data_IF_818947324840
#
_entry.id   IF_818947324840
#
_cell.length_a   1.000
_cell.length_b   1.000
_cell.length_c   1.000
_cell.angle_alpha   90.00
_cell.angle_beta   90.00
_cell.angle_gamma   90.00
#
_symmetry.space_group_name_H-M   'P 1'
#
loop_
_entity.id
_entity.type
_entity.pdbx_description
1 polymer ?
#
# COMPACT_ATOMS: atom_id res chain seq x y z
N UNK A 1 11.49 23.87 6.01
CA UNK A 1 10.64 24.93 6.12
C UNK A 1 8.76 24.20 6.31
N UNK A 2 8.35 24.02 7.82
CA UNK A 2 7.68 23.01 8.37
C UNK A 2 6.29 23.65 7.60
N UNK A 3 5.47 22.09 7.18
CA UNK A 3 4.06 22.62 6.45
C UNK A 3 3.24 23.69 6.36
N UNK A 4 3.36 23.83 8.01
CA UNK A 4 2.65 25.26 8.78
C UNK A 4 2.84 25.97 9.30
N UNK A 5 3.72 26.44 8.67
CA UNK A 5 4.42 27.61 8.13
C UNK A 5 4.67 28.64 6.73
N UNK A 6 4.08 27.58 5.76
CA UNK A 6 4.00 27.86 4.55
C UNK A 6 2.42 28.43 4.01
N UNK A 7 2.22 29.98 3.49
CA UNK A 7 1.51 30.61 3.37
C UNK A 7 0.29 30.29 2.38
N UNK A 8 -0.62 30.38 2.05
CA UNK A 8 -1.52 29.95 1.19
C UNK A 8 -1.91 30.79 -0.14
N UNK A 9 -1.54 31.73 0.44
CA UNK A 9 -1.20 32.80 -0.81
C UNK A 9 -0.32 34.18 -0.38
N UNK A 10 0.75 34.52 -1.55
CA UNK A 10 1.94 35.87 -1.11
C UNK A 10 1.24 37.06 -1.57
N UNK A 11 0.75 37.33 -1.04
CA UNK A 11 0.31 39.19 -2.04
C UNK A 11 1.64 40.14 -1.21
N UNK A 12 2.03 41.08 -2.31
CA UNK A 12 2.76 42.06 -2.45
C UNK A 12 2.36 43.18 -2.41
N UNK A 13 2.34 44.08 -1.31
CA UNK A 13 1.94 45.56 -1.24
C UNK A 13 2.20 46.53 -2.30
N UNK A 14 2.72 46.04 -3.14
CA UNK A 14 3.19 46.98 -4.18
C UNK A 14 2.13 46.74 -5.41
N UNK A 15 1.39 45.55 -5.15
CA UNK A 15 0.65 44.99 -6.26
C UNK A 15 -0.48 46.05 -6.10
N UNK A 16 -0.86 47.04 -7.74
CA UNK A 16 -2.11 47.65 -7.22
C UNK A 16 -3.52 47.08 -8.07
N UNK A 17 -3.17 45.63 -8.86
CA UNK A 17 -4.35 44.36 -8.59
C UNK A 17 -3.88 43.45 -8.53
N UNK A 18 -3.96 43.12 -7.37
CA UNK A 18 -3.75 41.28 -6.32
C UNK A 18 -5.62 40.54 -7.30
N UNK A 19 -5.17 39.38 -7.25
CA UNK A 19 -6.50 38.79 -7.91
C UNK A 19 -7.30 38.40 -6.80
N UNK A 20 -7.97 39.16 -6.25
CA UNK A 20 -9.07 39.11 -4.94
C UNK A 20 -9.97 38.15 -5.10
N UNK A 21 -10.36 38.66 -6.22
CA UNK A 21 -11.53 37.78 -6.68
C UNK A 21 -11.01 35.82 -6.89
N UNK A 22 -9.82 35.80 -7.57
CA UNK A 22 -9.91 34.47 -7.35
C UNK A 22 -8.87 33.98 -6.12
N UNK A 23 -8.88 34.25 -4.99
CA UNK A 23 -8.42 34.39 -3.32
C UNK A 23 -9.71 33.74 -2.92
N UNK A 24 -10.81 35.19 -3.40
CA UNK A 24 -12.04 34.56 -2.79
C UNK A 24 -12.50 33.11 -3.23
N UNK A 25 -12.41 33.00 -4.38
CA UNK A 25 -13.11 31.46 -4.86
C UNK A 25 -12.16 30.88 -4.68
N UNK A 26 -10.93 30.65 -3.99
CA UNK A 26 -10.37 29.50 -3.65
C UNK A 26 -10.16 29.68 -2.12
N UNK A 27 -10.69 30.46 -1.77
CA UNK A 27 -11.30 30.32 0.29
C UNK A 27 -12.73 29.88 0.15
N UNK A 28 -13.27 30.58 -0.35
CA UNK A 28 -14.74 30.18 -0.24
C UNK A 28 -15.81 29.64 -1.54
N UNK A 29 -15.27 29.21 -2.68
CA UNK A 29 -15.82 28.73 -3.57
C UNK A 29 -16.38 29.56 -4.66
N UNK A 30 -17.01 29.04 -5.24
CA UNK A 30 -17.79 29.91 -6.56
C UNK A 30 -19.25 29.15 -5.77
N UNK A 31 -20.07 30.06 -6.82
CA UNK A 31 -21.92 30.02 -6.45
C UNK A 31 -22.20 29.83 -5.21
N UNK A 32 -21.88 30.15 -3.81
CA UNK A 32 -22.23 29.21 -3.03
C UNK A 32 -22.66 28.04 -3.04
N UNK A 33 -21.69 27.29 -3.35
CA UNK A 33 -20.83 25.85 -2.96
C UNK A 33 -19.73 25.96 -2.15
N UNK A 34 -19.59 25.94 -1.33
CA UNK A 34 -18.18 25.42 -0.29
C UNK A 34 -17.43 24.80 -0.94
N UNK A 35 -16.25 25.07 -1.19
CA UNK A 35 -15.34 24.51 -1.79
C UNK A 35 -14.74 23.25 -0.48
N UNK A 36 -15.16 22.14 -1.34
CA UNK A 36 -14.85 20.83 -0.80
C UNK A 36 -13.30 20.75 -0.57
N UNK A 37 -13.16 21.00 1.11
CA UNK A 37 -12.05 20.51 1.66
C UNK A 37 -11.54 19.25 1.90
N UNK A 38 -10.54 18.48 1.29
CA UNK A 38 -10.28 17.26 1.80
C UNK A 38 -10.18 17.15 3.13
N UNK A 39 -10.81 16.10 3.80
CA UNK A 39 -10.87 15.97 5.42
C UNK A 39 -9.47 16.05 5.46
N UNK A 40 -9.02 16.82 6.68
CA UNK A 40 -7.25 16.05 7.08
C UNK A 40 -7.82 14.80 7.19
N UNK A 41 -6.52 13.98 6.99
CA UNK A 41 -6.66 12.37 7.00
C UNK A 41 -6.57 11.57 8.81
N UNK A 42 -6.15 12.73 9.60
CA UNK A 42 -6.25 12.88 11.22
C UNK A 42 -7.66 12.91 11.13
N UNK A 43 -8.85 13.33 10.42
CA UNK A 43 -10.38 13.81 11.31
C UNK A 43 -11.18 12.74 10.67
N UNK A 44 -10.58 11.97 9.82
CA UNK A 44 -11.24 10.95 8.82
C UNK A 44 -11.48 9.48 9.77
N UNK A 45 -12.49 9.69 10.41
CA UNK A 45 -12.88 8.04 11.08
C UNK A 45 -12.50 6.24 10.18
N UNK A 46 -11.54 6.40 10.71
CA UNK A 46 -11.11 4.66 9.63
C UNK A 46 -12.17 3.97 10.48
N UNK A 47 -12.01 3.53 8.94
CA UNK A 47 -13.03 1.96 9.44
C UNK A 47 -12.86 1.41 10.43
N UNK A 48 -13.91 0.31 10.72
CA UNK A 48 -13.57 -0.42 12.08
C UNK A 48 -12.80 -1.43 11.15
N UNK A 49 -11.51 -1.55 11.38
CA UNK A 49 -10.32 -2.83 11.07
C UNK A 49 -11.09 -3.82 11.91
N UNK A 50 -11.14 -4.82 10.98
CA UNK A 50 -11.03 -6.58 11.53
C UNK A 50 -9.73 -6.58 12.50
N UNK A 51 -10.41 -6.78 13.90
CA UNK A 51 -9.82 -6.86 15.13
C UNK A 51 -8.73 -7.91 14.74
N UNK A 52 -7.30 -7.03 14.78
CA UNK A 52 -5.98 -8.18 14.36
C UNK A 52 -5.09 -8.21 13.13
N UNK A 53 -5.93 -7.26 12.08
CA UNK A 53 -5.49 -7.12 10.64
C UNK A 53 -4.00 -7.24 10.35
N UNK A 54 -3.68 -6.41 11.40
CA UNK A 54 -1.99 -6.96 10.81
C UNK A 54 -1.48 -7.30 11.49
N UNK A 55 -1.65 -8.24 12.61
CA UNK A 55 -1.38 -9.83 13.10
C UNK A 55 -1.56 -10.68 11.92
N UNK A 56 -2.69 -10.72 11.13
CA UNK A 56 -3.01 -11.60 10.34
C UNK A 56 -2.36 -11.56 8.87
N UNK A 57 -2.15 -10.10 8.74
CA UNK A 57 -1.10 -10.21 7.69
C UNK A 57 0.17 -10.23 7.68
N UNK A 58 0.93 -10.49 9.24
CA UNK A 58 2.26 -10.30 9.45
C UNK A 58 2.84 -11.97 8.94
N UNK A 59 1.09 -12.45 9.76
CA UNK A 59 1.12 -14.25 9.98
C UNK A 59 1.09 -14.74 8.57
N UNK A 60 0.05 -14.72 7.44
CA UNK A 60 -0.27 -14.77 6.82
C UNK A 60 0.65 -15.03 5.55
N UNK A 61 1.51 -13.80 5.83
CA UNK A 61 2.74 -13.55 4.70
C UNK A 61 4.03 -14.38 5.02
N UNK A 62 4.02 -14.64 6.86
CA UNK A 62 5.38 -15.22 6.91
C UNK A 62 5.26 -16.55 6.88
N UNK A 63 3.77 -16.98 6.91
CA UNK A 63 3.31 -18.73 6.38
C UNK A 63 4.16 -19.19 5.05
N UNK A 64 3.55 -17.93 4.65
CA UNK A 64 3.41 -17.91 2.83
C UNK A 64 5.04 -18.33 1.95
N UNK A 65 5.99 -17.24 2.85
CA UNK A 65 6.99 -17.75 2.75
C UNK A 65 7.80 -18.82 3.43
N UNK A 66 7.24 -19.49 4.35
CA UNK A 66 7.83 -20.63 4.90
C UNK A 66 7.67 -21.53 3.98
N UNK A 67 6.42 -21.68 3.33
CA UNK A 67 5.96 -22.86 2.23
C UNK A 67 7.25 -22.40 1.26
N UNK A 68 7.56 -21.44 0.31
CA UNK A 68 8.19 -20.94 -0.70
C UNK A 68 9.76 -21.73 -0.08
N UNK A 69 10.51 -21.44 1.25
CA UNK A 69 11.26 -21.61 1.56
C UNK A 69 11.35 -23.65 1.66
N UNK A 70 10.44 -23.64 1.99
CA UNK A 70 10.24 -25.34 2.60
C UNK A 70 10.90 -26.24 0.75
N UNK A 71 9.47 -25.44 -0.10
CA UNK A 71 9.74 -26.38 -1.34
C UNK A 71 10.85 -25.80 -2.24
N UNK A 72 11.79 -24.56 -2.51
CA UNK A 72 13.42 -24.62 -2.48
C UNK A 72 13.87 -25.67 -1.71
N UNK A 73 13.59 -26.00 -0.74
CA UNK A 73 14.95 -27.06 -0.36
C UNK A 73 14.38 -28.28 -0.62
N UNK A 74 13.28 -28.86 -0.92
CA UNK A 74 13.11 -29.76 -1.41
C UNK A 74 13.06 -30.55 -3.29
N UNK A 75 13.34 -29.06 -3.37
CA UNK A 75 14.21 -28.87 -5.15
C UNK A 75 15.25 -28.26 -5.39
N UNK A 76 15.71 -28.56 -4.31
CA UNK A 76 17.35 -27.92 -4.21
C UNK A 76 17.81 -28.43 -5.58
N UNK A 77 18.11 -27.01 -6.47
CA UNK A 77 18.70 -27.53 -8.16
C UNK A 77 18.25 -27.39 -9.10
N UNK A 78 16.69 -27.45 -8.69
CA UNK A 78 15.59 -26.89 -9.92
C UNK A 78 15.61 -25.38 -9.60
N UNK A 79 15.00 -24.93 -11.01
CA UNK A 79 14.49 -23.55 -11.28
C UNK A 79 13.12 -23.58 -11.23
N UNK A 80 12.43 -22.61 -10.72
CA UNK A 80 11.04 -22.42 -11.17
C UNK A 80 10.01 -23.19 -9.91
N UNK A 81 9.03 -23.54 -10.69
CA UNK A 81 7.94 -24.56 -9.77
C UNK A 81 6.93 -23.81 -9.15
N UNK A 82 5.73 -24.14 -8.74
CA UNK A 82 4.61 -23.69 -9.01
C UNK A 82 4.44 -24.06 -7.31
N UNK A 83 3.87 -23.18 -6.71
CA UNK A 83 3.27 -23.80 -4.65
C UNK A 83 1.43 -23.49 -4.89
N UNK A 84 0.69 -24.18 -4.94
CA UNK A 84 -0.58 -24.10 -4.41
C UNK A 84 -0.69 -23.65 -2.94
N UNK A 85 -1.14 -22.77 -2.39
CA UNK A 85 -1.39 -22.14 -1.56
C UNK A 85 -2.98 -22.42 -0.81
N UNK A 86 -3.20 -22.88 0.16
CA UNK A 86 -4.83 -23.23 0.44
C UNK A 86 -5.53 -22.15 0.79
N UNK A 87 -7.18 -22.30 0.27
CA UNK A 87 -7.64 -21.39 -0.05
C UNK A 87 -7.41 -19.95 -1.33
N UNK A 88 -7.02 -20.50 -2.49
CA UNK A 88 -6.66 -19.18 -3.39
C UNK A 88 -6.05 -20.29 -4.38
N UNK A 89 -7.24 -20.13 -5.82
CA UNK A 89 -7.06 -20.39 -6.90
C UNK A 89 -5.46 -20.69 -7.81
N UNK A 90 -5.05 -19.13 -7.26
CA UNK A 90 -3.45 -19.02 -8.30
C UNK A 90 -2.90 -19.65 -7.10
N UNK A 91 -1.94 -20.65 -8.16
CA UNK A 91 -0.87 -20.77 -7.19
C UNK A 91 0.61 -19.72 -7.47
N UNK A 92 1.64 -19.86 -6.93
CA UNK A 92 3.05 -19.09 -6.64
C UNK A 92 3.61 -19.87 -7.37
N UNK A 93 3.69 -18.83 -8.54
CA UNK A 93 4.94 -18.71 -9.62
C UNK A 93 5.96 -18.45 -9.47
N UNK A 94 7.29 -19.38 -9.00
CA UNK A 94 8.64 -19.37 -8.52
C UNK A 94 9.19 -19.03 -9.83
N UNK A 95 10.59 -18.47 -9.69
CA UNK A 95 11.15 -17.52 -10.67
C UNK A 95 12.49 -18.94 -11.09
N UNK A 96 12.83 -18.50 -12.51
CA UNK A 96 14.02 -19.81 -12.57
C UNK A 96 15.35 -20.12 -11.36
N UNK A 97 15.30 -18.41 -11.22
CA UNK A 97 16.65 -18.60 -10.17
C UNK A 97 15.97 -18.49 -8.34
N UNK A 98 16.36 -19.59 -7.57
CA UNK A 98 16.13 -19.46 -5.96
C UNK A 98 15.80 -18.00 -5.55
N UNK A 99 15.28 -17.85 -5.09
CA UNK A 99 15.42 -16.58 -4.13
C UNK A 99 16.01 -17.08 -2.74
N UNK A 100 16.67 -16.18 -2.62
CA UNK A 100 17.23 -16.00 -1.04
C UNK A 100 16.07 -15.39 0.15
N UNK A 101 16.11 -16.15 1.09
CA UNK A 101 15.62 -15.42 2.74
C UNK A 101 15.52 -14.05 2.45
N UNK A 102 16.45 -13.51 2.42
CA UNK A 102 16.56 -11.84 2.55
C UNK A 102 15.93 -11.13 1.92
N UNK A 103 15.54 -12.28 0.17
CA UNK A 103 14.77 -10.82 -0.52
C UNK A 103 13.50 -11.27 -0.86
N UNK A 104 13.11 -12.40 -0.07
CA UNK A 104 11.43 -12.57 0.52
C UNK A 104 11.12 -11.84 1.33
N UNK A 105 11.87 -11.42 2.04
CA UNK A 105 11.83 -10.78 3.52
C UNK A 105 11.45 -9.56 3.00
N UNK A 106 12.41 -8.54 1.98
CA UNK A 106 12.14 -7.60 1.77
C UNK A 106 11.12 -7.47 0.84
N UNK A 107 10.82 -8.18 -0.15
CA UNK A 107 9.70 -8.19 -0.81
C UNK A 107 8.29 -8.20 0.23
N UNK A 108 8.34 -8.94 1.49
CA UNK A 108 7.32 -8.71 2.33
C UNK A 108 7.05 -7.64 2.67
N UNK A 109 8.39 -7.11 3.47
CA UNK A 109 8.13 -5.53 4.34
C UNK A 109 7.98 -4.78 3.13
N UNK A 110 8.15 -4.81 1.66
CA UNK A 110 7.31 -3.64 1.02
C UNK A 110 5.73 -4.15 1.28
N UNK A 111 5.44 -5.26 0.98
CA UNK A 111 3.97 -5.58 1.13
C UNK A 111 3.00 -5.10 2.03
N UNK A 112 3.57 -5.15 3.59
CA UNK A 112 3.21 -4.81 4.35
C UNK A 112 3.42 -3.41 4.75
N UNK A 113 4.56 -2.72 4.43
CA UNK A 113 4.21 -1.48 4.12
C UNK A 113 2.94 -1.00 3.53
N UNK A 114 3.09 -1.33 2.04
CA UNK A 114 1.98 -0.75 1.28
C UNK A 114 0.37 -1.15 1.87
N UNK A 115 0.11 -2.17 2.11
CA UNK A 115 -0.88 -2.86 2.85
C UNK A 115 -1.91 -2.23 4.34
N UNK A 116 -0.63 -1.65 5.08
CA UNK A 116 -1.14 -0.76 6.37
C UNK A 116 -1.87 -0.25 6.90
N UNK A 117 -2.54 0.43 5.90
CA UNK A 117 -3.57 1.35 6.20
C UNK A 117 -4.73 0.88 5.35
N UNK A 118 -4.93 -0.31 4.47
CA UNK A 118 -6.08 -1.05 4.35
C UNK A 118 -6.06 -2.23 4.54
N UNK A 119 -7.69 -2.59 5.58
CA UNK A 119 -7.36 -3.63 6.51
C UNK A 119 -8.31 -4.75 4.83
N UNK A 120 -7.90 -5.99 4.97
CA UNK A 120 -8.46 -7.04 4.24
C UNK A 120 -9.29 -8.45 4.99
N UNK A 121 -9.92 -8.90 4.06
CA UNK A 121 -10.41 -10.46 4.84
C UNK A 121 -9.04 -11.31 5.20
N UNK A 122 -9.07 -11.68 6.22
CA UNK A 122 -7.88 -12.91 5.70
C UNK A 122 -8.05 -13.96 4.98
N UNK A 123 -8.68 -14.30 3.89
CA UNK A 123 -9.09 -15.23 2.71
C UNK A 123 -8.16 -13.94 1.53
N UNK A 124 -8.83 -12.90 1.33
CA UNK A 124 -7.99 -11.52 0.76
C UNK A 124 -6.86 -11.45 0.88
N UNK A 125 -6.06 -11.93 1.93
CA UNK A 125 -4.50 -11.13 2.21
C UNK A 125 -3.86 -12.14 1.72
N UNK A 126 -4.42 -13.85 1.64
CA UNK A 126 -3.74 -14.83 0.89
C UNK A 126 -3.40 -14.24 -0.91
N UNK A 127 -4.86 -14.32 -1.00
CA UNK A 127 -5.11 -13.77 -2.51
C UNK A 127 -3.82 -12.52 -3.23
N UNK A 128 -4.33 -11.39 -2.57
CA UNK A 128 -3.29 -10.42 -2.92
C UNK A 128 -1.91 -10.65 -3.01
N UNK A 129 -1.59 -11.33 -1.83
CA UNK A 129 0.17 -11.56 -1.64
C UNK A 129 0.49 -12.42 -2.84
N UNK A 130 -0.18 -13.34 -3.36
CA UNK A 130 0.44 -14.14 -4.30
C UNK A 130 0.25 -13.31 -5.03
N UNK A 131 -1.23 -12.91 -5.80
CA UNK A 131 -0.79 -11.99 -6.87
C UNK A 131 0.44 -11.12 -6.77
N UNK A 132 0.63 -10.03 -5.96
CA UNK A 132 1.86 -9.48 -5.41
C UNK A 132 3.02 -10.42 -5.69
N UNK A 133 3.30 -11.39 -4.78
CA UNK A 133 4.57 -12.30 -5.41
C UNK A 133 4.73 -12.58 -6.83
N UNK A 134 3.34 -12.63 -7.51
CA UNK A 134 3.83 -13.58 -8.83
C UNK A 134 4.45 -12.38 -9.53
N UNK A 135 3.67 -11.11 -9.81
CA UNK A 135 3.83 -9.36 -10.25
C UNK A 135 5.23 -9.46 -9.76
N UNK A 136 6.12 -9.60 -8.82
CA UNK A 136 7.29 -9.24 -8.41
C UNK A 136 8.44 -10.64 -8.66
N UNK A 137 7.79 -11.41 -8.93
CA UNK A 137 8.91 -12.49 -9.75
C UNK A 137 8.87 -12.54 -11.35
N UNK A 138 7.63 -11.44 -12.01
CA UNK A 138 7.68 -11.71 -13.15
C UNK A 138 8.48 -10.54 -13.51
N UNK A 139 8.87 -9.66 -13.26
CA UNK A 139 10.06 -8.31 -13.29
C UNK A 139 11.68 -8.27 -13.16
#
# INVERSE_FOLDING_TARGET
>A
MTRWDSPLFIVVEEDEKPPCDQIWEAMVGSDGKMKTVKPNLATVLKPATEQNYLYELDKTTSDILAQIMVYQKDHAGEGGGEIAVQDVEKPIELPATPMTLPQLQRIRRQFITLNRQHSFSKARIKEVFVDYLNAEFLR
#
